data_IF_113017225770
#
_entry.id   IF_113017225770
#
_cell.length_a   1.000
_cell.length_b   1.000
_cell.length_c   1.000
_cell.angle_alpha   90.00
_cell.angle_beta   90.00
_cell.angle_gamma   90.00
#
_symmetry.space_group_name_H-M   'P 1'
#
loop_
_entity.id
_entity.type
_entity.pdbx_description
1 polymer ?
#
# COMPACT_ATOMS: atom_id res chain seq x y z
N UNK A 1 -20.59 15.40 -27.44
CA UNK A 1 -19.09 14.64 -27.02
C UNK A 1 -18.49 15.61 -25.58
N UNK A 2 -18.52 15.36 -24.29
CA UNK A 2 -17.68 15.68 -23.06
C UNK A 2 -16.68 15.54 -23.07
N UNK A 3 -15.78 16.64 -23.22
CA UNK A 3 -14.45 16.67 -23.39
C UNK A 3 -14.35 16.20 -21.38
N UNK A 4 -13.89 14.72 -21.18
CA UNK A 4 -13.56 14.57 -19.49
C UNK A 4 -12.43 15.77 -19.15
N UNK A 5 -12.95 16.81 -18.30
CA UNK A 5 -11.65 17.87 -18.01
C UNK A 5 -10.65 16.68 -17.40
N UNK A 6 -9.74 16.51 -18.22
CA UNK A 6 -8.51 16.02 -16.93
C UNK A 6 -8.29 16.21 -15.95
N UNK A 7 -8.44 15.27 -14.71
CA UNK A 7 -8.31 15.24 -13.46
C UNK A 7 -6.75 15.91 -13.20
N UNK A 8 -6.66 16.91 -12.40
CA UNK A 8 -5.08 17.47 -11.97
C UNK A 8 -4.85 16.04 -11.44
N UNK A 9 -3.33 16.09 -12.00
CA UNK A 9 -2.14 15.23 -11.20
C UNK A 9 -1.90 15.43 -9.86
N UNK A 10 -1.90 14.68 -8.90
CA UNK A 10 -1.64 15.14 -7.68
C UNK A 10 -0.85 14.10 -7.12
N UNK A 11 0.15 14.26 -5.93
CA UNK A 11 1.04 13.36 -5.17
C UNK A 11 0.51 12.71 -4.54
N UNK A 12 -0.63 12.84 -3.87
CA UNK A 12 -1.84 12.28 -2.60
C UNK A 12 -3.33 12.47 -3.09
N UNK A 13 -4.57 11.49 -3.08
CA UNK A 13 -5.26 11.52 -3.24
C UNK A 13 -5.88 10.81 -2.25
N UNK A 14 -7.30 11.28 -1.83
CA UNK A 14 -8.01 10.85 -0.94
C UNK A 14 -8.53 9.36 -0.67
N UNK A 15 -8.89 8.98 0.23
CA UNK A 15 -9.35 7.58 -0.08
C UNK A 15 -10.83 7.80 -0.71
N UNK A 16 -11.38 6.87 -1.80
CA UNK A 16 -12.53 7.06 -2.96
C UNK A 16 -11.87 8.20 -3.55
N UNK A 17 -11.08 8.84 -3.59
CA UNK A 17 -10.60 9.36 -5.28
C UNK A 17 -9.70 9.12 -6.21
N UNK A 18 -10.49 8.71 -7.33
CA UNK A 18 -9.64 8.00 -8.09
C UNK A 18 -8.57 8.29 -8.93
N UNK A 19 -7.60 8.42 -8.86
CA UNK A 19 -6.45 8.70 -9.93
C UNK A 19 -6.19 9.05 -11.14
N UNK A 20 -6.18 10.08 -11.93
CA UNK A 20 -6.34 9.55 -13.49
C UNK A 20 -5.17 7.87 -13.89
N UNK A 21 -6.26 7.63 -14.63
CA UNK A 21 -5.59 6.01 -15.05
C UNK A 21 -4.28 6.63 -15.62
N UNK A 22 -3.02 5.76 -15.29
CA UNK A 22 -1.55 6.04 -15.41
C UNK A 22 -0.45 6.56 -15.28
N UNK A 23 -1.25 7.37 -13.69
CA UNK A 23 -0.94 8.25 -12.85
C UNK A 23 -0.51 7.31 -11.54
N UNK A 24 0.63 7.76 -11.39
CA UNK A 24 0.95 6.77 -9.87
C UNK A 24 1.39 8.10 -9.14
N UNK A 25 0.37 7.99 -7.95
CA UNK A 25 0.62 9.39 -6.95
C UNK A 25 2.31 8.93 -5.93
N UNK A 26 3.19 10.10 -5.96
CA UNK A 26 4.23 9.98 -5.02
C UNK A 26 3.95 9.50 -3.91
N UNK A 27 2.72 9.99 -3.48
CA UNK A 27 2.41 9.30 -1.80
C UNK A 27 0.98 8.71 -1.60
N UNK A 28 0.63 7.63 -0.79
CA UNK A 28 -0.60 6.60 -0.64
C UNK A 28 -0.80 7.37 1.34
N UNK A 29 -1.93 6.51 1.68
CA UNK A 29 -2.17 6.35 2.83
C UNK A 29 -1.71 5.07 3.44
N UNK A 30 -1.71 4.73 4.30
CA UNK A 30 -1.60 3.19 5.03
C UNK A 30 -1.48 3.34 6.59
N UNK A 31 -1.85 2.01 7.31
CA UNK A 31 -1.83 1.86 8.59
C UNK A 31 -0.66 1.23 8.39
N UNK A 32 0.26 2.05 9.27
CA UNK A 32 2.06 1.47 9.65
C UNK A 32 2.34 1.08 11.25
N UNK A 33 3.00 0.26 10.74
CA UNK A 33 3.31 0.00 12.67
C UNK A 33 5.09 0.30 12.03
N UNK A 34 5.66 0.89 13.54
CA UNK A 34 6.85 1.16 13.65
C UNK A 34 7.41 0.28 15.09
N UNK A 35 8.65 0.00 14.82
CA UNK A 35 8.93 -0.68 16.19
C UNK A 35 9.13 -0.22 17.35
N UNK A 36 8.77 0.86 17.53
CA UNK A 36 9.06 1.31 19.16
C UNK A 36 7.34 1.90 19.04
N UNK A 37 6.16 1.19 18.57
CA UNK A 37 4.89 1.22 18.68
C UNK A 37 4.52 -0.40 18.98
N UNK A 38 5.13 -1.31 18.75
CA UNK A 38 4.62 -2.92 19.09
C UNK A 38 4.22 -3.33 20.27
N UNK A 39 2.63 -3.78 19.84
CA UNK A 39 2.32 -3.42 21.11
C UNK A 39 0.41 -4.02 20.49
N UNK A 40 -0.65 -3.98 20.76
CA UNK A 40 -2.29 -4.07 20.55
C UNK A 40 -2.28 -3.47 19.42
N UNK A 41 -3.05 -3.94 18.48
CA UNK A 41 -3.18 -3.34 17.62
C UNK A 41 -3.62 -2.44 17.22
N UNK A 42 -4.19 -1.80 18.09
CA UNK A 42 -5.33 -0.31 18.41
C UNK A 42 -3.98 0.79 17.93
N UNK A 43 -3.13 0.53 18.76
CA UNK A 43 -1.75 1.60 19.22
C UNK A 43 -0.74 0.96 18.22
N UNK A 44 -0.59 0.18 18.04
CA UNK A 44 0.59 -0.35 16.84
C UNK A 44 -0.09 0.68 15.59
N UNK A 45 -0.20 -0.09 15.22
CA UNK A 45 -1.06 0.14 13.64
C UNK A 45 -1.69 1.86 13.90
N UNK A 46 -1.18 2.82 12.99
CA UNK A 46 -1.41 3.93 12.77
C UNK A 46 -1.67 4.61 11.71
N UNK A 47 -2.45 5.33 11.08
CA UNK A 47 -2.49 5.86 9.80
C UNK A 47 -1.37 6.63 9.49
N UNK A 48 -0.93 6.35 8.48
CA UNK A 48 0.39 7.66 8.30
C UNK A 48 0.19 7.92 6.59
N UNK A 49 0.95 9.08 6.15
CA UNK A 49 1.28 9.28 4.87
C UNK A 49 2.56 9.19 4.54
N UNK A 50 2.47 8.04 3.49
CA UNK A 50 3.86 7.40 2.90
C UNK A 50 4.41 7.14 1.46
N UNK A 51 5.64 6.99 0.91
CA UNK A 51 5.78 7.34 -0.39
C UNK A 51 5.29 6.06 -0.74
N UNK A 52 4.16 6.15 -2.26
CA UNK A 52 3.77 4.75 -2.56
C UNK A 52 5.11 4.42 -3.04
N UNK A 53 5.17 2.56 -3.01
CA UNK A 53 6.20 2.08 -3.76
C UNK A 53 6.68 1.99 -4.81
N UNK A 54 8.36 1.85 -5.55
CA UNK A 54 8.57 1.53 -7.01
C UNK A 54 8.56 0.21 -6.72
N UNK A 55 8.06 -0.54 -8.11
CA UNK A 55 8.09 -1.40 -8.60
C UNK A 55 9.06 -2.19 -9.52
N UNK A 56 9.50 -3.24 -9.58
CA UNK A 56 10.54 -4.01 -10.20
C UNK A 56 10.39 -4.46 -11.66
N UNK A 57 11.09 -5.21 -12.51
CA UNK A 57 10.63 -5.44 -13.69
C UNK A 57 9.69 -6.27 -13.64
N UNK A 58 9.45 -7.28 -12.81
CA UNK A 58 8.32 -8.76 -13.05
C UNK A 58 7.11 -8.16 -11.51
N UNK A 59 7.33 -7.04 -11.03
CA UNK A 59 6.12 -6.59 -9.76
C UNK A 59 4.88 -6.07 -10.98
N UNK A 60 4.00 -5.72 -9.79
CA UNK A 60 2.71 -4.69 -10.14
C UNK A 60 2.33 -4.06 -9.31
N UNK A 61 2.10 -2.75 -9.32
CA UNK A 61 1.29 -1.97 -7.99
C UNK A 61 -0.28 -2.50 -8.43
N UNK A 62 -0.91 -2.46 -7.01
CA UNK A 62 -2.41 -2.51 -7.05
C UNK A 62 -2.82 -1.23 -6.55
N UNK A 63 -3.99 -0.65 -7.01
CA UNK A 63 -5.16 0.23 -6.41
C UNK A 63 -6.01 -0.74 -5.68
N UNK A 64 -5.76 -0.43 -3.60
CA UNK A 64 -6.67 -1.85 -3.30
C UNK A 64 -7.63 -0.48 -2.90
N UNK A 65 -9.03 -1.70 -3.09
CA UNK A 65 -10.45 -1.73 -2.74
C UNK A 65 -10.77 -2.21 -1.95
N UNK A 66 -9.95 -3.16 -1.08
CA UNK A 66 -10.50 -3.69 0.38
C UNK A 66 -9.26 -4.62 0.35
N UNK A 67 -9.28 -4.42 1.84
CA UNK A 67 -8.10 -5.63 2.51
C UNK A 67 -8.75 -6.73 3.48
N UNK A 68 -8.58 -7.99 3.54
CA UNK A 68 -8.58 -9.02 4.00
C UNK A 68 -7.98 -8.92 6.07
N UNK A 69 -8.89 -9.02 6.82
CA UNK A 69 -7.96 -9.30 8.24
C UNK A 69 -7.77 -10.42 8.14
N UNK A 70 -6.42 -10.71 8.95
CA UNK A 70 -5.85 -12.32 9.31
C UNK A 70 -4.63 -12.18 10.18
N UNK A 71 -4.96 -13.39 11.22
CA UNK A 71 -3.93 -13.52 12.10
C UNK A 71 -2.36 -12.72 12.50
N UNK A 72 -2.33 -12.76 10.74
CA UNK A 72 -0.54 -12.48 10.72
C UNK A 72 -0.14 -10.92 11.51
N UNK A 73 -1.17 -9.51 10.91
CA UNK A 73 -1.55 -8.88 11.40
C UNK A 73 -1.22 -8.43 12.73
N UNK A 74 -1.92 -9.33 13.49
CA UNK A 74 -1.73 -9.04 14.93
C UNK A 74 -0.62 -9.36 15.56
N UNK A 75 0.20 -10.67 14.73
CA UNK A 75 1.51 -10.98 15.36
C UNK A 75 2.80 -9.72 14.70
N UNK A 76 2.53 -9.48 13.81
CA UNK A 76 3.38 -8.31 13.28
C UNK A 76 3.13 -6.78 14.44
N UNK A 77 1.82 -6.44 14.26
CA UNK A 77 1.63 -5.28 15.31
C UNK A 77 2.25 -5.51 16.80
N UNK A 78 2.23 -6.64 17.35
CA UNK A 78 2.83 -7.10 18.42
C UNK A 78 4.14 -7.43 18.22
N UNK A 79 4.73 -7.72 17.38
CA UNK A 79 6.14 -8.08 17.29
C UNK A 79 6.36 -9.25 17.54
N UNK A 80 5.69 -10.53 17.58
CA UNK A 80 5.71 -11.62 18.27
C UNK A 80 5.14 -12.51 17.27
N UNK A 81 5.89 -13.38 17.42
CA UNK A 81 6.76 -14.15 17.69
C UNK A 81 8.30 -13.89 17.33
N UNK A 82 8.39 -12.81 16.37
CA UNK A 82 9.47 -12.03 15.58
C UNK A 82 9.10 -10.80 15.18
N UNK A 83 9.44 -9.71 15.19
CA UNK A 83 9.14 -8.34 14.76
C UNK A 83 9.48 -8.69 13.13
N UNK A 84 8.49 -7.79 12.41
CA UNK A 84 8.76 -7.76 10.51
C UNK A 84 10.21 -6.84 10.46
N UNK A 85 10.60 -6.26 11.47
CA UNK A 85 12.04 -5.43 11.32
C UNK A 85 12.97 -6.25 11.25
N UNK A 86 13.24 -7.23 12.22
CA UNK A 86 14.33 -8.21 12.46
C UNK A 86 14.40 -8.60 10.86
N UNK A 87 13.50 -9.32 9.96
CA UNK A 87 13.96 -9.42 8.58
C UNK A 87 13.80 -8.38 7.72
N UNK A 88 13.54 -7.59 7.68
CA UNK A 88 13.13 -6.17 6.29
C UNK A 88 14.10 -5.25 6.75
N UNK A 89 14.62 -4.67 8.42
CA UNK A 89 15.60 -3.80 8.50
C UNK A 89 14.71 -2.31 7.90
N UNK A 90 13.55 -2.17 7.39
CA UNK A 90 12.89 -1.03 7.34
C UNK A 90 12.31 0.05 8.67
N UNK A 91 11.73 1.42 8.31
CA UNK A 91 11.93 2.09 9.17
C UNK A 91 10.39 1.89 9.69
N UNK A 92 9.50 0.93 8.63
CA UNK A 92 7.93 1.40 8.83
C UNK A 92 7.37 -0.35 8.20
N UNK A 93 6.48 -0.65 8.85
CA UNK A 93 5.48 -1.86 8.33
C UNK A 93 4.31 -1.86 8.09
N UNK A 94 3.59 -2.13 6.72
CA UNK A 94 2.80 -1.90 6.63
C UNK A 94 1.97 -3.51 6.10
N UNK A 95 1.07 -3.97 6.81
CA UNK A 95 1.09 -5.28 7.28
C UNK A 95 -0.84 -5.23 6.09
N UNK A 96 -1.15 -6.80 5.98
CA UNK A 96 -2.00 -7.39 4.86
C UNK A 96 -1.78 -8.26 4.08
N UNK A 97 -2.41 -9.31 3.79
CA UNK A 97 -2.11 -10.36 3.02
C UNK A 97 -2.71 -10.80 2.25
N UNK A 98 -4.09 -9.95 2.08
CA UNK A 98 -5.52 -10.22 1.40
C UNK A 98 -5.78 -9.35 0.92
N UNK A 99 -6.03 -9.31 -0.04
CA UNK A 99 -6.53 -7.74 -1.23
C UNK A 99 -7.49 -8.35 -2.35
N UNK A 100 -7.82 -6.95 -2.31
CA UNK A 100 -9.22 -7.05 -3.87
C UNK A 100 -8.72 -5.39 -4.03
N UNK A 101 -8.84 -5.48 -5.54
CA UNK A 101 -8.43 -4.30 -6.14
C UNK A 101 -7.66 -4.31 -7.61
N UNK A 102 -7.04 -2.57 -8.36
CA UNK A 102 -7.32 -2.65 -9.70
C UNK A 102 -5.28 -2.56 -9.89
N UNK A 103 -5.48 -3.02 -11.28
CA UNK A 103 -3.80 -3.06 -11.60
C UNK A 103 -3.69 -1.51 -11.89
N UNK A 104 -2.65 -0.94 -11.26
CA UNK A 104 -2.43 0.50 -11.29
C UNK A 104 -1.53 0.45 -12.38
N UNK A 105 -0.27 0.06 -11.57
CA UNK A 105 1.04 0.11 -13.06
C UNK A 105 1.56 -1.43 -13.17
N UNK A 106 2.70 -1.97 -13.93
CA UNK A 106 3.44 -3.03 -14.23
C UNK A 106 4.45 -3.02 -14.49
N UNK A 107 5.07 -3.51 -14.26
CA UNK A 107 6.78 -3.94 -14.42
C UNK A 107 7.23 -4.19 -16.06
N UNK A 108 8.02 -3.84 -16.42
CA UNK A 108 8.55 -4.29 -17.71
C UNK A 108 8.59 -5.76 -18.33
N UNK A 109 8.57 -6.91 -16.95
CA UNK A 109 8.57 -8.08 -17.78
C UNK A 109 7.32 -8.64 -17.34
N UNK A 110 6.32 -7.72 -17.18
CA UNK A 110 4.89 -8.71 -16.86
C UNK A 110 3.94 -8.61 -18.15
N UNK A 111 3.95 -9.72 -18.42
CA UNK A 111 3.13 -10.14 -19.61
C UNK A 111 1.41 -10.64 -19.48
N UNK A 112 1.59 -10.99 -18.77
CA UNK A 112 0.26 -11.86 -18.37
C UNK A 112 -0.92 -10.74 -17.75
N UNK A 113 -0.88 -9.57 -16.72
CA UNK A 113 -1.81 -8.36 -16.62
C UNK A 113 -1.54 -7.28 -17.01
N UNK A 114 -2.65 -6.29 -16.86
CA UNK A 114 -2.39 -5.40 -17.61
C UNK A 114 -3.36 -3.73 -16.83
N UNK A 115 -3.08 -2.83 -16.64
CA UNK A 115 -3.25 -1.80 -16.39
C UNK A 115 -4.89 -1.42 -16.88
#
# INVERSE_FOLDING_TARGET
MTTATATAVKDLYEIGEVPPLGHVPAKMYAWAIRRERHGEPDTAMQVEVLPTWDIADDEVLVYVMAAGVNYNGIWASLGKPISPFDGHKADYHIAGSDASGIVWAVGAKVKRWKV
#
